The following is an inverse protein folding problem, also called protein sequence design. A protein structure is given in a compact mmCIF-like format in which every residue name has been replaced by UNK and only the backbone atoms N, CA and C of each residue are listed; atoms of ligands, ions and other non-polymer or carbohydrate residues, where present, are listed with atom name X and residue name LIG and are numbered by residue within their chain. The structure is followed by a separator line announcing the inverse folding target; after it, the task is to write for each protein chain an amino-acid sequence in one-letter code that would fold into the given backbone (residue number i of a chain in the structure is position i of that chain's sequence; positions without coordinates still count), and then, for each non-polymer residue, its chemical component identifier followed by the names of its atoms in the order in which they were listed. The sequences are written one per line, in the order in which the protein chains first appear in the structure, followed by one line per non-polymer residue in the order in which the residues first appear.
data_IF_841658913197
#
_entry.id   IF_841658913197
#
_cell.length_a   1.000
_cell.length_b   1.000
_cell.length_c   1.000
_cell.angle_alpha   90.00
_cell.angle_beta   90.00
_cell.angle_gamma   90.00
#
_symmetry.space_group_name_H-M   'P 1'
#
loop_
_entity.id
_entity.type
_entity.pdbx_description
1 polymer ?
2 polymer ?
3 non-polymer ?
4 water ?
#
# COMPACT_ATOMS: atom_id res chain seq x y z
N UNK A 16 9.90 20.76 18.16
CA UNK A 16 9.65 21.48 16.87
C UNK A 16 8.55 20.85 16.01
N UNK A 17 8.26 19.56 16.24
CA UNK A 17 7.21 18.84 15.48
C UNK A 17 5.88 18.97 16.21
N UNK A 18 4.94 19.66 15.59
CA UNK A 18 3.64 19.87 16.21
C UNK A 18 2.58 18.91 15.73
N UNK A 19 2.07 18.07 16.61
CA UNK A 19 1.00 17.13 16.22
C UNK A 19 -0.33 17.87 16.28
N UNK A 20 -1.15 17.67 15.25
CA UNK A 20 -2.46 18.31 15.14
C UNK A 20 -3.50 17.29 15.60
N UNK A 21 -4.36 17.68 16.53
CA UNK A 21 -5.35 16.76 17.08
C UNK A 21 -6.82 17.01 16.73
N UNK A 22 -7.12 18.11 16.02
CA UNK A 22 -8.49 18.43 15.65
C UNK A 22 -8.50 19.21 14.31
N UNK A 23 -9.63 19.20 13.59
CA UNK A 23 -9.68 19.92 12.31
C UNK A 23 -9.52 21.42 12.58
N UNK A 24 -10.06 21.86 13.70
CA UNK A 24 -9.94 23.27 14.06
C UNK A 24 -8.49 23.66 14.33
N UNK A 25 -7.75 22.79 15.01
CA UNK A 25 -6.34 23.04 15.32
C UNK A 25 -5.54 23.13 14.02
N UNK A 26 -5.90 22.30 13.05
CA UNK A 26 -5.23 22.29 11.75
C UNK A 26 -5.34 23.65 11.07
N UNK A 27 -6.55 24.18 10.99
CA UNK A 27 -6.76 25.46 10.35
C UNK A 27 -5.93 26.57 11.01
N UNK A 28 -5.87 26.54 12.34
CA UNK A 28 -5.12 27.53 13.10
C UNK A 28 -3.62 27.48 12.78
N UNK A 29 -3.08 26.26 12.72
CA UNK A 29 -1.67 26.10 12.42
C UNK A 29 -1.31 26.59 11.03
N UNK A 30 -2.17 26.26 10.06
CA UNK A 30 -1.94 26.68 8.67
C UNK A 30 -2.04 28.20 8.54
N UNK A 31 -3.12 28.79 9.05
CA UNK A 31 -3.29 30.23 8.98
C UNK A 31 -2.11 30.94 9.63
N UNK A 32 -1.72 30.46 10.80
CA UNK A 32 -0.60 31.04 11.51
C UNK A 32 0.66 31.04 10.65
N UNK A 33 1.16 29.85 10.33
CA UNK A 33 2.36 29.73 9.49
C UNK A 33 2.28 30.58 8.22
N UNK A 34 1.08 30.74 7.68
CA UNK A 34 0.91 31.56 6.46
C UNK A 34 1.24 33.03 6.74
N UNK A 35 0.78 33.53 7.88
CA UNK A 35 1.04 34.93 8.25
C UNK A 35 2.53 35.14 8.45
N UNK A 36 3.24 34.10 8.90
CA UNK A 36 4.67 34.19 9.11
C UNK A 36 5.44 33.88 7.83
N UNK A 37 4.71 33.69 6.73
CA UNK A 37 5.31 33.38 5.43
C UNK A 37 6.32 32.24 5.52
N UNK A 38 5.99 31.24 6.34
CA UNK A 38 6.85 30.08 6.53
C UNK A 38 6.45 28.91 5.66
N UNK A 39 7.38 27.98 5.50
CA UNK A 39 7.16 26.77 4.73
C UNK A 39 6.59 25.74 5.70
N UNK A 40 5.64 24.96 5.24
CA UNK A 40 5.04 23.93 6.07
C UNK A 40 5.26 22.53 5.50
N UNK A 41 5.88 21.67 6.30
CA UNK A 41 6.11 20.28 5.93
C UNK A 41 5.17 19.47 6.82
N UNK A 42 4.39 18.57 6.22
CA UNK A 42 3.42 17.77 6.97
C UNK A 42 3.61 16.27 6.82
N UNK A 43 3.65 15.55 7.93
CA UNK A 43 3.78 14.11 7.89
C UNK A 43 2.43 13.43 8.27
N UNK A 44 1.79 12.78 7.30
CA UNK A 44 0.53 12.05 7.54
C UNK A 44 0.94 10.63 7.92
N UNK A 45 0.63 10.28 9.15
CA UNK A 45 1.03 9.01 9.73
C UNK A 45 -0.07 8.02 10.13
N UNK A 46 0.39 6.86 10.57
CA UNK A 46 -0.46 5.76 11.01
C UNK A 46 0.38 5.00 12.03
N UNK A 47 -0.11 4.86 13.26
CA UNK A 47 0.63 4.19 14.31
C UNK A 47 0.77 2.69 14.10
N UNK A 48 -0.15 2.12 13.32
CA UNK A 48 -0.12 0.68 13.02
C UNK A 48 0.72 0.35 11.79
N UNK A 49 1.24 1.38 11.12
CA UNK A 49 2.02 1.19 9.89
C UNK A 49 3.55 1.21 10.10
N UNK A 50 4.16 0.03 9.97
CA UNK A 50 5.60 -0.12 10.14
C UNK A 50 6.44 0.97 9.49
N UNK A 51 6.31 1.18 8.16
CA UNK A 51 7.01 2.18 7.34
C UNK A 51 6.83 3.59 7.89
N UNK A 52 5.68 3.86 8.50
CA UNK A 52 5.43 5.19 9.03
C UNK A 52 6.23 5.44 10.32
N UNK A 53 6.23 4.48 11.24
CA UNK A 53 6.98 4.66 12.49
C UNK A 53 8.45 4.99 12.22
N UNK A 54 9.06 4.20 11.33
CA UNK A 54 10.45 4.34 10.95
C UNK A 54 10.82 5.75 10.54
N UNK A 55 9.89 6.47 9.92
CA UNK A 55 10.16 7.81 9.47
C UNK A 55 10.02 8.89 10.53
N UNK A 56 9.48 8.55 11.69
CA UNK A 56 9.30 9.55 12.76
C UNK A 56 10.61 10.28 13.09
N UNK A 57 11.66 9.53 13.53
CA UNK A 57 12.93 10.16 13.86
C UNK A 57 13.49 11.01 12.73
N UNK A 58 13.41 10.49 11.52
CA UNK A 58 13.89 11.23 10.37
C UNK A 58 13.14 12.56 10.21
N UNK A 59 11.87 12.58 10.59
CA UNK A 59 11.05 13.79 10.51
C UNK A 59 11.37 14.69 11.70
N UNK A 60 11.51 14.09 12.88
CA UNK A 60 11.82 14.83 14.09
C UNK A 60 13.16 15.54 13.97
N UNK A 61 14.14 14.85 13.38
CA UNK A 61 15.46 15.42 13.19
C UNK A 61 15.50 16.56 12.20
N UNK A 62 14.80 16.41 11.08
CA UNK A 62 14.77 17.49 10.10
C UNK A 62 13.98 18.66 10.67
N UNK A 63 13.24 18.40 11.75
CA UNK A 63 12.44 19.46 12.37
C UNK A 63 13.37 20.54 12.93
N UNK A 64 14.54 20.12 13.37
CA UNK A 64 15.54 21.02 13.92
C UNK A 64 16.38 21.56 12.78
N UNK A 65 16.78 20.66 11.87
CA UNK A 65 17.60 21.04 10.73
C UNK A 65 17.05 22.28 10.04
N UNK A 66 15.75 22.52 10.19
CA UNK A 66 15.13 23.71 9.60
C UNK A 66 14.06 24.28 10.56
N UNK A 67 14.43 25.26 11.39
CA UNK A 67 13.52 25.89 12.37
C UNK A 67 12.55 26.90 11.74
N UNK A 68 12.97 27.46 10.62
CA UNK A 68 12.21 28.45 9.83
C UNK A 68 11.05 27.88 8.99
N UNK A 69 10.84 26.58 9.16
CA UNK A 69 9.76 25.85 8.51
C UNK A 69 8.96 25.22 9.66
N UNK A 70 7.69 24.90 9.40
CA UNK A 70 6.87 24.29 10.43
C UNK A 70 6.62 22.80 10.16
N UNK A 71 6.85 21.95 11.15
CA UNK A 71 6.64 20.52 11.00
C UNK A 71 5.41 20.01 11.77
N UNK A 72 4.38 19.61 11.02
CA UNK A 72 3.16 19.10 11.62
C UNK A 72 3.00 17.59 11.42
N UNK A 73 2.45 16.93 12.43
CA UNK A 73 2.20 15.49 12.42
C UNK A 73 0.69 15.25 12.44
N UNK A 74 0.18 14.54 11.43
CA UNK A 74 -1.25 14.25 11.35
C UNK A 74 -1.49 12.75 11.27
N UNK A 75 -2.16 12.19 12.27
CA UNK A 75 -2.49 10.78 12.28
C UNK A 75 -3.76 10.63 11.40
N UNK A 76 -3.67 9.83 10.33
CA UNK A 76 -4.83 9.68 9.44
C UNK A 76 -6.03 8.98 10.10
N UNK A 77 -5.81 8.16 11.12
CA UNK A 77 -6.94 7.56 11.83
C UNK A 77 -7.72 8.60 12.62
N UNK A 78 -7.03 9.65 13.09
CA UNK A 78 -7.68 10.67 13.89
C UNK A 78 -8.30 11.79 13.09
N UNK A 79 -7.64 12.19 12.00
CA UNK A 79 -8.10 13.31 11.17
C UNK A 79 -8.16 12.94 9.70
N UNK A 80 -8.93 11.90 9.39
CA UNK A 80 -9.06 11.45 8.02
C UNK A 80 -9.51 12.57 7.05
N UNK A 81 -10.45 13.44 7.47
CA UNK A 81 -10.89 14.49 6.56
C UNK A 81 -9.72 15.30 6.01
N UNK A 82 -8.64 15.47 6.79
CA UNK A 82 -7.52 16.24 6.25
C UNK A 82 -6.81 15.43 5.17
N UNK A 83 -6.79 14.11 5.30
CA UNK A 83 -6.14 13.29 4.28
C UNK A 83 -6.97 13.25 3.00
N UNK A 84 -8.28 13.00 3.13
CA UNK A 84 -9.15 12.95 1.95
C UNK A 84 -9.25 14.30 1.23
N UNK A 85 -8.75 15.34 1.89
CA UNK A 85 -8.75 16.69 1.34
C UNK A 85 -7.56 16.91 0.42
N UNK A 86 -6.43 16.30 0.74
CA UNK A 86 -5.22 16.45 -0.06
C UNK A 86 -4.82 15.18 -0.82
N UNK A 87 -5.78 14.28 -0.99
CA UNK A 87 -5.54 13.03 -1.71
C UNK A 87 -4.33 12.27 -1.18
N UNK A 88 -4.43 11.88 0.09
CA UNK A 88 -3.37 11.14 0.74
C UNK A 88 -3.93 9.74 1.07
N UNK A 89 -3.46 8.72 0.35
CA UNK A 89 -3.94 7.35 0.55
C UNK A 89 -2.87 6.39 1.04
N UNK A 90 -1.61 6.80 1.04
CA UNK A 90 -0.55 5.93 1.51
C UNK A 90 0.11 6.59 2.71
N UNK A 91 0.69 5.79 3.60
CA UNK A 91 1.38 6.32 4.79
C UNK A 91 2.75 5.65 4.93
N UNK A 92 3.79 6.43 5.26
CA UNK A 92 3.69 7.87 5.49
C UNK A 92 3.69 8.70 4.19
N UNK A 93 3.15 9.91 4.26
CA UNK A 93 3.15 10.83 3.12
C UNK A 93 3.52 12.21 3.65
N UNK A 94 4.56 12.80 3.10
CA UNK A 94 5.00 14.13 3.52
C UNK A 94 4.54 15.16 2.49
N UNK A 95 3.83 16.17 2.97
CA UNK A 95 3.32 17.23 2.12
C UNK A 95 4.09 18.54 2.36
N UNK A 96 4.36 19.26 1.28
CA UNK A 96 5.09 20.54 1.33
C UNK A 96 4.15 21.63 0.91
N UNK A 97 3.77 22.49 1.85
CA UNK A 97 2.86 23.57 1.54
C UNK A 97 3.44 24.95 1.81
N UNK A 98 2.78 25.97 1.28
CA UNK A 98 3.21 27.35 1.47
C UNK A 98 2.15 28.24 0.84
N UNK A 99 1.58 29.11 1.66
CA UNK A 99 0.54 30.04 1.22
C UNK A 99 -0.75 29.35 0.78
N UNK A 100 -0.99 28.16 1.32
CA UNK A 100 -2.21 27.43 0.99
C UNK A 100 -2.07 26.38 -0.11
N UNK A 101 -1.09 26.55 -1.00
CA UNK A 101 -0.89 25.62 -2.10
C UNK A 101 0.24 24.63 -1.86
N UNK A 102 0.02 23.39 -2.30
CA UNK A 102 1.01 22.33 -2.15
C UNK A 102 2.11 22.53 -3.19
N UNK A 103 3.35 22.45 -2.74
CA UNK A 103 4.49 22.63 -3.63
C UNK A 103 5.13 21.33 -4.08
N UNK A 104 4.96 20.27 -3.28
CA UNK A 104 5.53 18.96 -3.60
C UNK A 104 5.22 17.97 -2.47
N UNK A 105 5.34 16.67 -2.76
CA UNK A 105 5.07 15.64 -1.75
C UNK A 105 5.93 14.39 -1.93
N UNK A 106 6.32 13.80 -0.81
CA UNK A 106 7.11 12.57 -0.80
C UNK A 106 6.24 11.44 -0.26
N UNK A 107 6.13 10.36 -1.02
CA UNK A 107 5.31 9.22 -0.61
C UNK A 107 6.18 8.04 -0.18
N UNK A 108 6.05 7.64 1.08
CA UNK A 108 6.80 6.51 1.57
C UNK A 108 7.94 6.82 2.51
N UNK A 109 8.56 5.75 3.01
CA UNK A 109 9.69 5.88 3.92
C UNK A 109 11.01 6.08 3.14
N UNK A 110 10.98 6.94 2.12
CA UNK A 110 12.13 7.25 1.28
C UNK A 110 12.97 8.36 1.93
N UNK A 111 13.74 7.99 2.95
CA UNK A 111 14.58 8.93 3.71
C UNK A 111 15.33 9.96 2.88
N UNK A 112 16.31 9.50 2.12
CA UNK A 112 17.12 10.38 1.29
C UNK A 112 16.32 11.32 0.39
N UNK A 113 15.19 10.89 -0.14
CA UNK A 113 14.39 11.77 -1.00
C UNK A 113 13.70 12.83 -0.14
N UNK A 114 13.59 12.54 1.15
CA UNK A 114 12.97 13.46 2.08
C UNK A 114 14.01 14.47 2.51
N UNK A 115 15.07 13.97 3.15
CA UNK A 115 16.16 14.81 3.65
C UNK A 115 16.70 15.72 2.54
N UNK A 116 16.32 15.43 1.30
CA UNK A 116 16.76 16.23 0.17
C UNK A 116 15.72 17.26 -0.24
N UNK A 117 14.50 16.81 -0.56
CA UNK A 117 13.45 17.73 -0.99
C UNK A 117 13.12 18.80 0.06
N UNK A 118 13.62 18.58 1.28
CA UNK A 118 13.39 19.53 2.36
C UNK A 118 14.33 20.73 2.19
N UNK A 119 15.58 20.47 1.81
CA UNK A 119 16.53 21.54 1.61
C UNK A 119 16.17 22.41 0.42
N UNK A 120 15.65 21.77 -0.63
CA UNK A 120 15.27 22.48 -1.85
C UNK A 120 14.10 23.44 -1.67
N UNK A 121 13.20 23.13 -0.74
CA UNK A 121 12.03 23.98 -0.51
C UNK A 121 12.18 24.92 0.68
N UNK A 122 12.98 24.50 1.67
CA UNK A 122 13.21 25.30 2.87
C UNK A 122 14.21 26.42 2.58
N UNK A 123 15.45 26.03 2.36
CA UNK A 123 16.51 26.99 2.06
C UNK A 123 16.37 27.53 0.63
N UNK A 124 16.45 26.72 -0.32
N UNK B 8 -3.95 -15.02 21.65
CA UNK B 8 -4.66 -13.71 21.80
C UNK B 8 -3.77 -12.49 21.45
N UNK B 9 -2.49 -12.53 21.83
CA UNK B 9 -1.56 -11.42 21.54
C UNK B 9 -1.17 -11.42 20.09
N UNK B 10 -0.82 -12.60 19.60
CA UNK B 10 -0.42 -12.78 18.20
C UNK B 10 -1.61 -12.62 17.25
N UNK B 11 -1.33 -12.20 16.01
CA UNK B 11 -2.41 -12.01 15.04
C UNK B 11 -3.06 -13.34 14.76
N UNK B 12 -4.38 -13.36 14.60
CA UNK B 12 -5.05 -14.62 14.32
C UNK B 12 -4.78 -15.14 12.89
N UNK B 13 -5.02 -16.43 12.66
CA UNK B 13 -4.77 -16.94 11.32
C UNK B 13 -5.80 -16.41 10.33
N UNK B 14 -5.43 -16.46 9.05
CA UNK B 14 -6.30 -16.07 7.96
C UNK B 14 -7.03 -17.39 7.63
N UNK B 15 -8.26 -17.33 7.13
CA UNK B 15 -9.01 -18.55 6.81
C UNK B 15 -9.51 -18.62 5.37
N UNK B 16 -9.61 -19.83 4.81
CA UNK B 16 -10.12 -20.00 3.45
C UNK B 16 -11.66 -20.08 3.44
N UNK B 17 -12.26 -20.35 2.29
CA UNK B 17 -13.71 -20.43 2.16
C UNK B 17 -14.33 -21.62 2.88
N UNK B 18 -13.49 -22.55 3.31
CA UNK B 18 -13.97 -23.74 4.01
C UNK B 18 -13.75 -23.58 5.50
N UNK B 19 -13.35 -22.39 5.92
CA UNK B 19 -13.12 -22.15 7.33
C UNK B 19 -11.76 -22.59 7.86
N UNK B 20 -10.94 -23.25 7.03
CA UNK B 20 -9.63 -23.72 7.48
C UNK B 20 -8.53 -22.66 7.38
N UNK B 21 -7.52 -22.78 8.22
CA UNK B 21 -6.38 -21.84 8.27
C UNK B 21 -5.52 -21.91 7.02
N UNK B 22 -5.02 -20.76 6.56
CA UNK B 22 -4.14 -20.70 5.39
C UNK B 22 -2.74 -21.18 5.73
N UNK B 23 -2.19 -22.01 4.85
CA UNK B 23 -0.86 -22.58 5.04
C UNK B 23 0.16 -22.07 4.00
N UNK B 24 1.43 -21.99 4.37
CA UNK B 24 2.46 -21.52 3.46
C UNK B 24 2.89 -22.61 2.49
N UNK B 25 2.33 -23.81 2.67
CA UNK B 25 2.66 -24.94 1.79
C UNK B 25 1.49 -25.38 0.93
N UNK B 26 0.54 -24.48 0.73
CA UNK B 26 -0.63 -24.77 -0.08
C UNK B 26 -0.91 -23.62 -1.03
N UNK B 27 -1.80 -23.85 -1.99
CA UNK B 27 -2.15 -22.84 -2.99
C UNK B 27 -3.61 -22.39 -2.85
N UNK B 28 -3.88 -21.13 -3.16
CA UNK B 28 -5.23 -20.55 -3.05
C UNK B 28 -5.57 -19.63 -4.21
N UNK B 29 -6.84 -19.61 -4.57
CA UNK B 29 -7.33 -18.72 -5.62
C UNK B 29 -7.73 -17.45 -4.88
N UNK B 30 -7.42 -16.28 -5.44
CA UNK B 30 -7.80 -15.06 -4.74
C UNK B 30 -9.05 -14.55 -5.44
N UNK B 31 -10.18 -15.05 -4.98
CA UNK B 31 -11.49 -14.71 -5.55
C UNK B 31 -12.10 -13.42 -5.02
N UNK B 32 -13.01 -12.86 -5.80
CA UNK B 32 -13.75 -11.66 -5.42
C UNK B 32 -14.83 -12.08 -4.38
N UNK B 33 -15.10 -11.30 -3.34
CA UNK B 33 -16.14 -11.73 -2.39
C UNK B 33 -17.49 -11.63 -3.10
N UNK B 34 -17.60 -10.62 -3.96
CA UNK B 34 -18.80 -10.41 -4.75
C UNK B 34 -18.48 -10.79 -6.20
N UNK B 35 -18.86 -12.00 -6.61
CA UNK B 35 -18.61 -12.50 -7.99
C UNK B 35 -19.27 -11.70 -9.12
N UNK B 36 -20.13 -10.73 -8.80
CA UNK B 36 -20.74 -9.93 -9.83
C UNK B 36 -19.72 -8.83 -10.21
N UNK B 37 -18.61 -8.81 -9.50
CA UNK B 37 -17.55 -7.85 -9.76
C UNK B 37 -16.31 -8.50 -10.37
N UNK B 38 -16.46 -9.73 -10.86
CA UNK B 38 -15.32 -10.40 -11.48
C UNK B 38 -14.86 -11.66 -10.80
N UNK B 39 -13.84 -12.28 -11.38
CA UNK B 39 -13.33 -13.52 -10.84
C UNK B 39 -12.05 -13.38 -10.05
N UNK B 40 -11.26 -14.45 -10.08
CA UNK B 40 -9.99 -14.47 -9.39
C UNK B 40 -8.95 -13.58 -10.06
N UNK B 41 -7.72 -13.64 -9.56
CA UNK B 41 -6.63 -12.84 -10.09
C UNK B 41 -5.76 -13.67 -11.01
N UNK B 42 -5.13 -12.99 -11.96
CA UNK B 42 -4.27 -13.69 -12.92
C UNK B 42 -3.11 -12.79 -13.38
N UNK B 43 -2.46 -13.16 -14.48
CA UNK B 43 -1.39 -12.35 -15.04
C UNK B 43 -1.77 -11.92 -16.45
N UNK B 44 -1.37 -10.73 -16.84
CA UNK B 44 -1.68 -10.20 -18.17
C UNK B 44 -0.81 -8.99 -18.50
N UNK B 45 -0.43 -8.83 -19.77
CA UNK B 45 0.39 -7.67 -20.16
C UNK B 45 -0.52 -6.45 -20.27
N UNK B 46 0.06 -5.26 -20.31
CA UNK B 46 -0.78 -4.08 -20.43
C UNK B 46 -0.06 -2.79 -20.70
N UNK B 47 -0.80 -1.83 -21.27
CA UNK B 47 -0.28 -0.50 -21.60
C UNK B 47 0.90 -0.53 -22.57
N UNK B 48 0.72 -1.23 -23.68
CA UNK B 48 1.76 -1.34 -24.69
C UNK B 48 2.90 -2.28 -24.30
N UNK B 49 2.99 -2.61 -23.02
CA UNK B 49 4.03 -3.50 -22.52
C UNK B 49 3.78 -4.97 -22.88
N UNK B 50 4.84 -5.75 -23.02
CA UNK B 50 4.71 -7.18 -23.32
C UNK B 50 5.15 -7.91 -22.06
N UNK B 51 6.12 -7.32 -21.37
CA UNK B 51 6.66 -7.87 -20.12
C UNK B 51 7.10 -6.72 -19.21
N UNK B 52 7.06 -6.93 -17.89
CA UNK B 52 6.61 -8.17 -17.25
C UNK B 52 5.10 -8.21 -17.30
N UNK B 53 4.48 -9.30 -16.87
CA UNK B 53 3.02 -9.35 -16.84
C UNK B 53 2.53 -8.60 -15.59
N UNK B 54 1.37 -7.98 -15.71
CA UNK B 54 0.73 -7.26 -14.59
C UNK B 54 -0.17 -8.23 -13.83
N UNK B 55 -0.38 -7.98 -12.55
CA UNK B 55 -1.31 -8.80 -11.81
C UNK B 55 -2.67 -8.18 -12.18
N UNK B 56 -3.58 -8.96 -12.73
CA UNK B 56 -4.88 -8.41 -13.09
C UNK B 56 -6.04 -9.25 -12.55
N UNK B 57 -7.26 -8.78 -12.75
CA UNK B 57 -8.46 -9.50 -12.31
C UNK B 57 -9.28 -9.99 -13.52
N UNK B 58 -9.53 -11.29 -13.57
CA UNK B 58 -10.34 -11.86 -14.65
C UNK B 58 -11.77 -11.27 -14.52
N UNK B 59 -12.31 -10.66 -15.58
CA UNK B 59 -13.67 -10.08 -15.51
C UNK B 59 -14.82 -11.06 -15.42
N UNK B 60 -14.54 -12.33 -15.62
CA UNK B 60 -15.58 -13.34 -15.56
C UNK B 60 -15.74 -13.94 -14.17
N UNK B 61 -16.87 -13.62 -13.53
CA UNK B 61 -17.17 -14.11 -12.20
C UNK B 61 -17.10 -15.61 -12.04
N UNK B 62 -17.24 -16.37 -13.12
CA UNK B 62 -17.17 -17.83 -13.03
C UNK B 62 -15.73 -18.39 -12.97
N UNK B 63 -14.74 -17.58 -13.39
CA UNK B 63 -13.33 -18.00 -13.37
C UNK B 63 -12.62 -17.82 -12.03
N UNK B 64 -11.85 -18.83 -11.61
CA UNK B 64 -11.09 -18.74 -10.37
C UNK B 64 -9.73 -18.01 -10.52
N UNK B 65 -9.28 -17.81 -11.76
CA UNK B 65 -8.01 -17.14 -12.00
C UNK B 65 -6.88 -18.12 -11.73
N UNK B 66 -5.67 -17.62 -11.41
CA UNK B 66 -4.51 -18.47 -11.11
C UNK B 66 -4.32 -18.54 -9.61
N UNK B 67 -3.81 -19.68 -9.11
CA UNK B 67 -3.57 -19.84 -7.66
C UNK B 67 -2.27 -19.15 -7.24
N UNK B 68 -2.18 -18.72 -5.98
CA UNK B 68 -0.96 -18.09 -5.48
C UNK B 68 -0.43 -18.90 -4.30
N UNK B 69 0.86 -18.72 -4.00
CA UNK B 69 1.52 -19.37 -2.87
C UNK B 69 1.92 -18.17 -1.98
N UNK B 70 1.64 -18.26 -0.68
CA UNK B 70 1.95 -17.18 0.26
C UNK B 70 2.99 -17.60 1.30
N UNK B 71 4.08 -16.84 1.37
CA UNK B 71 5.17 -17.13 2.30
C UNK B 71 5.47 -15.99 3.28
N UNK B 72 5.54 -16.29 4.59
CA UNK B 72 5.82 -15.21 5.55
C UNK B 72 7.14 -14.52 5.22
N UNK B 73 7.19 -13.20 5.36
CA UNK B 73 8.38 -12.43 5.02
C UNK B 73 9.60 -12.76 5.90
N UNK B 74 9.40 -12.80 7.22
CA UNK B 74 10.49 -13.09 8.14
C UNK B 74 10.91 -14.55 8.25
N UNK B 75 10.95 -15.06 9.49
CA UNK B 75 11.32 -16.45 9.72
C UNK B 75 10.10 -17.37 9.62
N UNK B 76 10.23 -18.44 8.87
CA UNK B 76 9.12 -19.37 8.67
C UNK B 76 8.66 -20.03 9.96
N UNK B 77 7.44 -19.70 10.41
CA UNK B 77 6.87 -20.27 11.64
C UNK B 77 6.81 -21.79 11.55
N UNK B 78 6.92 -22.45 12.70
CA UNK B 78 6.88 -23.90 12.74
C UNK B 78 5.52 -24.40 12.29
N UNK B 79 4.47 -23.60 12.51
CA UNK B 79 3.13 -24.00 12.12
C UNK B 79 2.81 -23.73 10.66
N UNK B 80 3.62 -22.91 10.00
CA UNK B 80 3.40 -22.57 8.60
C UNK B 80 2.01 -21.96 8.37
N UNK B 81 1.50 -21.23 9.35
CA UNK B 81 0.17 -20.61 9.24
C UNK B 81 0.29 -19.14 8.84
N UNK B 82 -0.54 -18.74 7.87
CA UNK B 82 -0.59 -17.38 7.38
C UNK B 82 -1.47 -16.60 8.34
N UNK B 83 -0.95 -15.47 8.81
CA UNK B 83 -1.66 -14.66 9.77
C UNK B 83 -1.93 -13.24 9.29
N UNK B 84 -2.96 -12.61 9.88
CA UNK B 84 -3.29 -11.24 9.52
C UNK B 84 -2.16 -10.31 9.94
N UNK B 85 -2.23 -9.07 9.49
CA UNK B 85 -1.25 -8.03 9.85
C UNK B 85 0.21 -8.50 9.95
N UNK B 86 0.60 -9.42 9.06
CA UNK B 86 1.94 -9.98 9.03
C UNK B 86 2.54 -9.89 7.62
N UNK B 87 3.75 -9.32 7.49
CA UNK B 87 4.34 -9.21 6.15
C UNK B 87 4.52 -10.57 5.51
N UNK B 88 4.13 -10.69 4.24
CA UNK B 88 4.23 -11.93 3.48
C UNK B 88 4.57 -11.63 2.04
N UNK B 89 5.03 -12.67 1.35
CA UNK B 89 5.35 -12.57 -0.06
C UNK B 89 4.31 -13.39 -0.82
N UNK B 90 3.89 -12.90 -1.98
CA UNK B 90 2.89 -13.59 -2.78
C UNK B 90 3.39 -13.84 -4.21
N UNK B 91 3.22 -15.06 -4.72
CA UNK B 91 3.61 -15.36 -6.08
C UNK B 91 2.61 -16.33 -6.69
N UNK B 92 2.37 -16.19 -7.99
CA UNK B 92 1.47 -17.05 -8.72
C UNK B 92 2.11 -18.41 -8.99
N UNK B 93 1.32 -19.48 -8.83
CA UNK B 93 1.82 -20.82 -9.18
C UNK B 93 1.18 -21.08 -10.55
N UNK B 94 1.75 -20.47 -11.58
CA UNK B 94 1.24 -20.60 -12.93
C UNK B 94 2.33 -20.23 -13.91
N UNK B 95 2.16 -20.68 -15.16
CA UNK B 95 3.11 -20.42 -16.23
C UNK B 95 3.08 -18.96 -16.65
N UNK B 96 4.24 -18.44 -16.99
CA UNK B 96 4.35 -17.06 -17.41
C UNK B 96 5.03 -16.99 -18.79
N UNK B 97 4.41 -16.28 -19.72
CA UNK B 97 4.95 -16.11 -21.07
C UNK B 97 6.18 -15.21 -21.09
N UNK B 98 6.46 -14.56 -19.95
CA UNK B 98 7.63 -13.70 -19.82
C UNK B 98 8.75 -14.50 -19.18
N UNK B 99 8.47 -15.77 -18.97
CA UNK B 99 9.40 -16.77 -18.45
C UNK B 99 10.30 -16.41 -17.26
N UNK B 100 9.81 -15.54 -16.37
CA UNK B 100 10.59 -15.11 -15.20
C UNK B 100 9.89 -15.31 -13.85
N UNK B 101 10.25 -14.49 -12.87
CA UNK B 101 9.66 -14.57 -11.51
C UNK B 101 8.15 -14.23 -11.54
N UNK B 102 7.36 -15.01 -10.82
CA UNK B 102 5.92 -14.79 -10.75
C UNK B 102 5.55 -14.18 -9.40
N UNK B 103 6.56 -13.77 -8.64
CA UNK B 103 6.35 -13.15 -7.33
C UNK B 103 5.89 -11.72 -7.55
N UNK B 104 4.94 -11.26 -6.74
CA UNK B 104 4.39 -9.90 -6.80
C UNK B 104 5.30 -8.83 -6.16
N UNK B 105 5.33 -7.63 -6.75
CA UNK B 105 6.01 -6.49 -6.14
C UNK B 105 5.33 -5.21 -6.63
N UNK B 106 5.27 -4.18 -5.79
CA UNK B 106 4.62 -2.95 -6.21
C UNK B 106 5.51 -2.16 -7.17
N UNK B 107 4.95 -1.77 -8.30
CA UNK B 107 5.68 -1.01 -9.32
C UNK B 107 6.20 0.31 -8.78
N UNK B 108 7.52 0.47 -8.75
CA UNK B 108 8.12 1.70 -8.24
C UNK B 108 7.84 2.90 -9.17
N UNK B 109 7.45 2.60 -10.41
CA UNK B 109 7.14 3.64 -11.38
C UNK B 109 5.66 3.99 -11.37
N UNK B 110 5.30 5.04 -12.12
CA UNK B 110 3.91 5.48 -12.20
C UNK B 110 3.40 5.42 -13.65
N UNK B 111 3.27 4.21 -14.18
CA UNK B 111 2.79 3.98 -15.54
C UNK B 111 1.32 4.34 -15.69
N UNK B 112 1.01 5.13 -16.71
CA UNK B 112 -0.37 5.55 -16.95
C UNK B 112 -0.90 6.36 -15.76
N UNK B 113 0.02 6.90 -14.97
CA UNK B 113 -0.36 7.68 -13.81
C UNK B 113 -1.00 6.81 -12.73
N UNK B 114 -0.46 5.59 -12.56
CA UNK B 114 -0.97 4.64 -11.58
C UNK B 114 0.13 3.69 -11.08
N UNK B 115 0.09 3.32 -9.80
CA UNK B 115 1.06 2.38 -9.25
C UNK B 115 0.45 0.97 -9.37
N UNK B 116 1.06 0.11 -10.19
CA UNK B 116 0.52 -1.24 -10.39
C UNK B 116 1.27 -2.33 -9.62
N UNK B 117 0.60 -3.46 -9.40
CA UNK B 117 1.26 -4.58 -8.77
C UNK B 117 1.72 -5.40 -9.98
N UNK B 118 3.02 -5.71 -10.03
CA UNK B 118 3.56 -6.46 -11.15
C UNK B 118 4.42 -7.61 -10.71
N UNK B 119 4.80 -8.45 -11.67
CA UNK B 119 5.65 -9.60 -11.38
C UNK B 119 7.05 -9.36 -12.03
N UNK B 120 7.82 -10.44 -12.20
CA UNK B 120 9.14 -10.35 -12.80
C UNK B 120 10.24 -9.72 -11.96
N UNK B 121 11.40 -9.41 -12.56
CA UNK B 121 12.51 -8.79 -11.80
C UNK B 121 12.22 -7.36 -11.33
N UNK B 122 12.81 -6.97 -10.21
CA UNK B 122 12.61 -5.62 -9.72
C UNK B 122 13.58 -4.76 -10.54
N UNK B 123 13.03 -3.96 -11.46
CA UNK B 123 13.80 -3.08 -12.35
C UNK B 123 14.20 -1.75 -11.67
N UNK B 124 13.42 -1.27 -10.72
CA UNK B 124 13.77 -0.02 -10.05
C UNK B 124 13.75 -0.24 -8.55
N UNK B 125 14.74 -0.98 -8.06
CA UNK B 125 14.89 -1.31 -6.64
C UNK B 125 14.89 -0.10 -5.70
N UNK B 126 14.75 -0.40 -4.42
CA UNK B 126 14.72 0.60 -3.36
C UNK B 126 15.74 0.16 -2.32
N UNK B 127 16.24 1.12 -1.52
CA UNK B 127 17.23 0.85 -0.46
C UNK B 127 16.84 -0.24 0.53
N UNK B 128 15.55 -0.57 0.60
CA UNK B 128 15.09 -1.60 1.54
C UNK B 128 14.85 -2.98 0.94
N UNK B 129 14.51 -3.04 -0.34
CA UNK B 129 14.22 -4.33 -0.94
C UNK B 129 12.89 -4.89 -0.43
N UNK B 130 11.94 -4.00 -0.13
CA UNK B 130 10.63 -4.39 0.41
C UNK B 130 9.45 -4.18 -0.55
N UNK B 131 9.74 -3.81 -1.79
CA UNK B 131 8.74 -3.62 -2.84
C UNK B 131 7.78 -4.83 -2.90
N UNK B 132 8.27 -6.00 -2.50
CA UNK B 132 7.50 -7.25 -2.50
C UNK B 132 6.83 -7.60 -1.18
N UNK B 133 6.67 -6.64 -0.30
CA UNK B 133 6.04 -6.92 0.98
C UNK B 133 4.56 -6.54 0.96
N UNK B 134 3.72 -7.49 1.37
CA UNK B 134 2.25 -7.30 1.41
C UNK B 134 1.68 -7.80 2.73
N UNK B 135 0.44 -7.44 3.01
CA UNK B 135 -0.24 -7.90 4.22
C UNK B 135 -1.71 -8.16 3.92
N UNK B 136 -2.26 -9.18 4.58
CA UNK B 136 -3.66 -9.51 4.47
C UNK B 136 -4.28 -8.88 5.74
N UNK B 137 -5.41 -8.18 5.59
CA UNK B 137 -6.05 -7.50 6.72
C UNK B 137 -7.58 -7.61 6.75
N UNK B 138 -8.12 -7.28 7.91
CA UNK B 138 -9.55 -7.26 8.12
C UNK B 138 -9.92 -5.77 7.99
N UNK B 139 -11.22 -5.45 8.03
CA UNK B 139 -11.66 -4.05 7.94
C UNK B 139 -13.01 -3.91 8.69
N UNK B 140 -13.41 -2.67 8.97
CA UNK B 140 -14.64 -2.43 9.70
C UNK B 140 -15.88 -2.88 8.98
N UNK B 141 -16.60 -3.83 9.59
CA UNK B 141 -17.82 -4.36 9.00
C UNK B 141 -17.56 -5.49 8.04
N UNK B 142 -16.42 -6.15 8.18
CA UNK B 142 -16.07 -7.25 7.31
C UNK B 142 -16.74 -8.55 7.74
N UNK B 143 -17.23 -9.29 6.75
CA UNK B 143 -17.89 -10.58 6.93
C UNK B 143 -16.83 -11.64 7.17
N UNK B 144 -17.20 -12.73 7.82
CA UNK B 144 -16.26 -13.80 8.11
C UNK B 144 -15.70 -14.32 6.78
N UNK B 145 -14.41 -14.69 6.77
CA UNK B 145 -13.76 -15.19 5.56
C UNK B 145 -13.45 -14.11 4.50
N UNK B 146 -13.78 -12.86 4.77
CA UNK B 146 -13.52 -11.81 3.79
C UNK B 146 -12.36 -10.92 4.25
N UNK B 147 -11.52 -10.50 3.30
CA UNK B 147 -10.32 -9.71 3.60
C UNK B 147 -9.95 -8.65 2.54
N UNK B 148 -8.96 -7.82 2.85
CA UNK B 148 -8.47 -6.85 1.88
C UNK B 148 -6.95 -7.05 1.91
N UNK B 149 -6.28 -6.67 0.84
CA UNK B 149 -4.84 -6.83 0.74
C UNK B 149 -4.19 -5.47 0.75
N UNK B 150 -2.97 -5.39 1.32
CA UNK B 150 -2.23 -4.13 1.40
C UNK B 150 -0.75 -4.24 1.04
N UNK B 151 -0.22 -3.18 0.45
CA UNK B 151 1.20 -3.12 0.12
C UNK B 151 1.80 -2.63 1.45
N UNK B 152 2.83 -3.27 1.96
CA UNK B 152 3.38 -2.83 3.24
C UNK B 152 4.90 -2.80 3.32
N UNK B 153 5.55 -2.52 2.19
CA UNK B 153 7.02 -2.47 2.14
C UNK B 153 7.68 -1.18 2.60
N UNK B 154 7.54 -0.13 1.80
CA UNK B 154 8.10 1.17 2.14
C UNK B 154 6.95 2.14 2.41
N UNK B 155 5.73 1.59 2.47
CA UNK B 155 4.51 2.35 2.76
C UNK B 155 3.36 1.38 3.05
N UNK B 156 2.20 1.91 3.47
CA UNK B 156 1.04 1.06 3.72
C UNK B 156 -0.04 1.65 2.82
N UNK B 157 -0.54 0.85 1.90
CA UNK B 157 -1.55 1.31 0.94
C UNK B 157 -2.49 0.13 0.58
N UNK B 158 -3.80 0.37 0.49
CA UNK B 158 -4.75 -0.70 0.14
C UNK B 158 -4.59 -1.04 -1.32
N UNK B 159 -4.87 -2.28 -1.66
CA UNK B 159 -4.83 -2.66 -3.07
C UNK B 159 -6.29 -2.68 -3.58
N UNK B 160 -6.48 -2.15 -4.79
CA UNK B 160 -7.80 -2.12 -5.38
C UNK B 160 -7.64 -2.58 -6.81
N UNK B 161 -8.68 -2.43 -7.63
CA UNK B 161 -8.64 -2.88 -9.02
C UNK B 161 -9.03 -1.74 -9.97
N UNK B 162 -8.16 -1.49 -10.96
CA UNK B 162 -8.42 -0.44 -11.95
C UNK B 162 -9.20 -1.10 -13.07
N UNK B 163 -10.45 -0.67 -13.26
CA UNK B 163 -11.28 -1.23 -14.31
C UNK B 163 -11.73 -0.15 -15.28
N UNK B 164 -11.52 -0.39 -16.55
CA UNK B 164 -11.92 0.54 -17.60
C UNK B 164 -13.11 -0.13 -18.31
N UNK B 165 -14.31 0.08 -17.77
CA UNK B 165 -15.56 -0.50 -18.27
C UNK B 165 -15.82 -0.36 -19.76
N UNK B 166 -14.93 0.33 -20.46
CA UNK B 166 -15.04 0.55 -21.90
C UNK B 166 -14.45 -0.63 -22.67
N UNK B 167 -13.84 -1.56 -21.95
CA UNK B 167 -13.24 -2.73 -22.59
C UNK B 167 -11.72 -2.71 -22.46
N UNK B 168 -11.20 -3.49 -21.53
CA UNK B 168 -9.76 -3.54 -21.33
C UNK B 168 -9.41 -4.39 -20.11
N UNK B 169 -8.14 -4.76 -19.98
CA UNK B 169 -7.76 -5.58 -18.83
C UNK B 169 -7.94 -4.79 -17.53
N UNK B 170 -8.25 -5.48 -16.45
CA UNK B 170 -8.43 -4.84 -15.15
C UNK B 170 -7.17 -5.16 -14.36
N UNK B 171 -6.51 -4.14 -13.85
CA UNK B 171 -5.27 -4.32 -13.13
C UNK B 171 -5.37 -4.03 -11.63
N UNK B 172 -4.68 -4.85 -10.85
CA UNK B 172 -4.61 -4.70 -9.43
C UNK B 172 -3.49 -3.66 -9.16
N UNK B 173 -3.79 -2.67 -8.33
CA UNK B 173 -2.82 -1.64 -8.00
C UNK B 173 -3.16 -0.85 -6.75
N UNK B 174 -2.48 0.28 -6.51
CA UNK B 174 -2.73 1.09 -5.33
C UNK B 174 -3.85 2.10 -5.58
N UNK B 175 -5.05 1.83 -5.04
CA UNK B 175 -6.15 2.74 -5.24
C UNK B 175 -7.30 2.41 -4.31
N UNK B 176 -8.30 3.28 -4.30
CA UNK B 176 -9.47 3.05 -3.46
C UNK B 176 -10.64 2.98 -4.41
N UNK B 177 -11.67 2.22 -4.03
CA UNK B 177 -11.78 1.44 -2.78
C UNK B 177 -11.09 0.10 -2.91
N UNK B 178 -10.61 -0.44 -1.79
CA UNK B 178 -9.92 -1.74 -1.80
C UNK B 178 -10.83 -2.87 -2.28
N UNK B 179 -10.20 -3.91 -2.81
CA UNK B 179 -10.88 -5.10 -3.34
C UNK B 179 -11.04 -6.12 -2.23
N UNK B 180 -12.29 -6.50 -1.98
CA UNK B 180 -12.61 -7.48 -0.94
C UNK B 180 -12.47 -8.87 -1.54
N UNK B 181 -11.60 -9.68 -0.96
CA UNK B 181 -11.34 -11.02 -1.48
C UNK B 181 -11.61 -12.15 -0.46
N UNK B 182 -11.70 -13.39 -0.96
CA UNK B 182 -11.86 -14.59 -0.13
C UNK B 182 -10.81 -15.55 -0.72
N UNK B 183 -10.28 -16.46 0.10
CA UNK B 183 -9.28 -17.41 -0.38
C UNK B 183 -9.85 -18.84 -0.54
N UNK B 184 -9.90 -19.33 -1.77
CA UNK B 184 -10.40 -20.67 -2.03
C UNK B 184 -9.25 -21.65 -2.25
N UNK B 185 -9.15 -22.61 -1.34
CA UNK B 185 -8.14 -23.65 -1.40
C UNK B 185 -8.11 -24.24 -2.83
N UNK B 186 -6.93 -24.29 -3.44
CA UNK B 186 -6.77 -24.82 -4.78
C UNK B 186 -6.20 -26.24 -4.73
N UNK B 187 -6.67 -27.12 -5.64
CA UNK B 187 -6.21 -28.51 -5.71
C UNK B 187 -4.72 -28.57 -5.94
N UNK B 188 -3.99 -29.38 -5.14
CA UNK B 188 -2.54 -29.52 -5.25
C UNK B 188 -2.06 -29.93 -6.65
N UNK B 189 -2.63 -30.90 -7.22
#
# INVERSE_FOLDING_TARGET
GSHMAASATAAAVAAEVISVHSLEQWTMQIEEANTAKKLVVIDFTASWCGPSRIMAPVFADLAKKFPNAVFLKVDVDELKPIAEQFSVEAMPTFLFMKEGDVKDRVVGAIKEELTAKVGLHAAAQ
MHHHHHHAADPPPVHDTDGHELRADANYYVLSANRAHGGGLTMAPGHGRHCPLFVSQDPNGQHDGFPVRITPYGVAPSDKIIRLSTDVRISFRAYTTCLQSTEWHIDSELAAGRRHVITGPVKDPSPSGRENAFRIEKYSGAEVHEYKLMSSGDWCQDLGVFRDLKGGAWFLGATEPYHVVVFKKAPPA
#
